data_IF_625007196885
#
_entry.id   IF_625007196885
#
_cell.length_a   1.000
_cell.length_b   1.000
_cell.length_c   1.000
_cell.angle_alpha   90.00
_cell.angle_beta   90.00
_cell.angle_gamma   90.00
#
_symmetry.space_group_name_H-M   'P 1'
#
loop_
_entity.id
_entity.type
_entity.pdbx_description
1 polymer ?
#
# COMPACT_ATOMS: atom_id res chain seq x y z
N UNK A 1 -18.74 44.96 -48.26
CA UNK A 1 -17.33 44.35 -47.93
C UNK A 1 -16.64 45.64 -48.41
N UNK A 2 -15.36 45.60 -47.57
CA UNK A 2 -15.10 44.86 -46.23
C UNK A 2 -15.48 45.63 -45.04
N UNK A 3 -14.81 45.87 -43.97
CA UNK A 3 -13.64 45.48 -43.06
C UNK A 3 -13.94 45.69 -41.38
N UNK A 4 -13.90 45.36 -40.43
CA UNK A 4 -12.85 44.10 -40.01
C UNK A 4 -11.78 44.99 -39.83
N UNK A 5 -11.38 45.31 -38.00
CA UNK A 5 -10.34 45.26 -37.44
C UNK A 5 -10.55 44.38 -36.49
N UNK A 6 -9.52 43.37 -36.45
CA UNK A 6 -9.38 42.26 -35.14
C UNK A 6 -7.99 42.22 -34.50
N UNK A 7 -7.83 42.50 -33.37
CA UNK A 7 -6.43 42.90 -32.44
C UNK A 7 -6.46 41.46 -31.62
N UNK A 8 -4.90 40.99 -32.46
CA UNK A 8 -4.56 40.04 -32.10
C UNK A 8 -3.67 39.83 -31.08
N UNK A 9 -4.18 39.28 -29.91
CA UNK A 9 -3.00 39.34 -28.44
C UNK A 9 -2.25 38.06 -29.00
N UNK A 10 -1.13 38.50 -29.42
CA UNK A 10 0.05 37.60 -29.58
C UNK A 10 0.44 36.96 -28.07
N UNK A 11 0.37 35.14 -28.60
CA UNK A 11 0.71 34.50 -27.09
C UNK A 11 1.99 34.38 -27.59
N UNK A 12 2.55 34.21 -25.84
CA UNK A 12 4.31 34.61 -25.83
C UNK A 12 4.31 33.21 -24.84
N UNK A 13 4.65 31.97 -26.13
CA UNK A 13 4.97 30.48 -25.13
C UNK A 13 6.38 30.86 -24.63
N UNK A 14 7.04 31.10 -23.54
CA UNK A 14 7.61 31.74 -23.29
C UNK A 14 7.82 31.63 -21.34
N UNK A 15 7.05 31.50 -20.62
CA UNK A 15 7.21 31.17 -19.56
C UNK A 15 6.99 29.94 -18.41
N UNK A 16 7.37 28.97 -19.00
CA UNK A 16 7.23 28.03 -18.56
C UNK A 16 8.14 27.52 -17.46
N UNK A 17 7.23 27.78 -16.24
CA UNK A 17 8.43 27.46 -15.03
C UNK A 17 9.23 26.47 -14.96
N UNK A 18 10.82 26.39 -15.43
CA UNK A 18 12.06 25.26 -15.06
C UNK A 18 11.17 24.82 -13.54
N UNK A 19 11.05 23.90 -13.25
CA UNK A 19 11.16 23.20 -12.17
C UNK A 19 12.59 22.81 -12.38
N UNK A 20 13.57 23.08 -11.46
CA UNK A 20 15.12 22.99 -11.56
C UNK A 20 15.30 21.62 -10.57
N UNK A 21 15.70 20.72 -11.39
CA UNK A 21 15.84 18.85 -11.36
C UNK A 21 15.03 18.46 -10.01
N UNK A 22 13.74 19.08 -10.15
CA UNK A 22 12.77 18.45 -9.15
C UNK A 22 12.56 17.32 -9.00
N UNK A 23 12.81 17.01 -7.92
CA UNK A 23 12.61 15.25 -7.65
C UNK A 23 11.54 14.99 -7.39
N UNK A 24 11.33 13.87 -8.79
CA UNK A 24 9.97 13.29 -8.89
C UNK A 24 9.20 12.72 -7.87
N UNK A 25 10.02 11.82 -6.89
CA UNK A 25 9.66 11.46 -5.70
C UNK A 25 9.41 12.61 -4.89
N UNK A 26 10.31 13.57 -4.20
CA UNK A 26 9.88 14.42 -3.19
C UNK A 26 8.36 15.59 -3.69
N UNK A 27 8.20 15.44 -5.01
CA UNK A 27 7.30 16.23 -5.15
C UNK A 27 5.75 15.36 -5.43
N UNK A 28 5.99 14.05 -5.50
CA UNK A 28 4.91 13.12 -4.88
C UNK A 28 4.69 12.99 -3.39
N UNK A 29 5.72 13.04 -2.80
CA UNK A 29 5.72 12.33 -1.46
C UNK A 29 4.94 13.92 -0.57
N UNK A 30 5.53 15.13 -1.33
CA UNK A 30 4.51 16.35 -0.75
C UNK A 30 3.08 16.34 -0.81
N UNK A 31 2.52 16.04 -2.27
CA UNK A 31 1.47 15.88 -2.36
C UNK A 31 0.57 14.87 -1.75
N UNK A 32 1.48 13.91 -1.53
CA UNK A 32 0.58 12.42 -0.63
C UNK A 32 0.73 13.19 0.53
N UNK A 33 1.40 13.71 1.52
CA UNK A 33 1.25 14.87 3.04
C UNK A 33 0.17 15.32 2.55
N UNK A 34 0.37 16.87 1.39
CA UNK A 34 -0.60 17.87 1.48
C UNK A 34 -2.21 17.44 0.87
N UNK A 35 -2.27 16.49 0.32
CA UNK A 35 -3.29 16.28 -0.34
C UNK A 35 -4.21 15.55 0.93
N UNK A 36 -4.33 15.22 1.58
CA UNK A 36 -5.06 14.19 2.73
C UNK A 36 -5.29 15.63 4.03
N UNK A 37 -4.56 16.61 3.55
CA UNK A 37 -4.32 18.16 4.42
C UNK A 37 -4.96 19.54 4.09
N UNK A 38 -5.70 19.41 2.55
CA UNK A 38 -6.71 20.24 2.00
C UNK A 38 -8.04 20.05 2.26
N UNK A 39 -8.30 21.67 2.59
CA UNK A 39 -10.21 21.53 2.00
C UNK A 39 -10.45 21.42 0.89
N UNK A 40 -11.37 20.54 0.35
CA UNK A 40 -11.59 20.51 -0.73
C UNK A 40 -13.41 20.00 -1.53
N UNK A 41 -14.26 20.44 -2.44
CA UNK A 41 -15.50 19.74 -2.76
C UNK A 41 -14.71 19.33 -4.20
N UNK A 42 -15.12 18.21 -4.52
CA UNK A 42 -14.73 17.02 -6.21
C UNK A 42 -15.50 16.49 -6.38
N UNK A 43 -15.73 16.38 -7.34
CA UNK A 43 -16.18 15.42 -8.44
C UNK A 43 -15.47 14.48 -9.16
N UNK A 44 -15.35 13.16 -8.84
CA UNK A 44 -14.25 12.18 -9.18
C UNK A 44 -14.82 10.90 -10.16
N UNK A 45 -14.45 10.63 -11.34
CA UNK A 45 -14.51 9.42 -11.43
C UNK A 45 -13.55 8.39 -10.98
N UNK A 46 -14.21 7.34 -10.46
CA UNK A 46 -13.43 6.43 -10.00
C UNK A 46 -13.59 4.95 -10.56
N UNK A 47 -12.52 3.89 -11.26
CA UNK A 47 -12.21 3.55 -12.50
C UNK A 47 -12.07 2.07 -11.60
N UNK A 48 -11.86 1.55 -10.94
CA UNK A 48 -11.21 0.32 -10.20
C UNK A 48 -11.14 -0.98 -11.12
N UNK A 49 -9.52 -1.59 -11.15
CA UNK A 49 -9.54 -2.79 -12.11
C UNK A 49 -11.01 -3.96 -12.23
N UNK A 50 -11.46 -4.47 -10.67
CA UNK A 50 -12.32 -5.57 -10.45
C UNK A 50 -14.07 -4.88 -10.15
N UNK A 51 -14.19 -3.77 -10.67
CA UNK A 51 -15.36 -2.90 -9.35
C UNK A 51 -16.03 -2.36 -10.74
N UNK A 52 -17.52 -1.68 -10.64
CA UNK A 52 -18.34 -0.81 -11.52
C UNK A 52 -17.63 0.36 -11.38
N UNK A 53 -17.44 0.97 -12.52
CA UNK A 53 -17.30 2.44 -12.36
C UNK A 53 -18.02 3.08 -12.29
N UNK A 54 -17.56 4.52 -11.02
CA UNK A 54 -18.06 5.26 -10.43
C UNK A 54 -18.37 6.81 -10.62
N UNK A 55 -19.46 7.23 -10.19
CA UNK A 55 -19.02 9.25 -10.03
C UNK A 55 -19.31 9.47 -8.25
N UNK A 56 -18.25 10.13 -8.17
CA UNK A 56 -18.76 10.03 -6.85
C UNK A 56 -18.36 11.71 -6.86
N UNK A 57 -19.01 12.28 -5.50
CA UNK A 57 -18.96 13.75 -5.55
C UNK A 57 -17.66 13.45 -3.76
N UNK A 58 -16.93 14.02 -3.46
CA UNK A 58 -15.66 14.01 -2.39
C UNK A 58 -15.96 15.23 -1.94
N UNK A 59 -16.56 15.55 -0.48
CA UNK A 59 -15.63 16.80 0.35
C UNK A 59 -14.91 16.24 1.57
N UNK A 60 -13.26 17.06 1.80
CA UNK A 60 -12.48 16.90 2.53
C UNK A 60 -12.54 18.01 3.33
N UNK A 61 -11.50 17.51 4.31
CA UNK A 61 -11.38 18.96 4.63
C UNK A 61 -10.04 18.92 5.51
N UNK A 62 -9.38 19.73 5.77
CA UNK A 62 -8.05 19.73 6.53
C UNK A 62 -8.05 19.26 7.62
N UNK A 63 -8.95 19.21 8.43
CA UNK A 63 -9.03 18.53 9.51
C UNK A 63 -9.08 16.88 9.84
N UNK A 64 -9.24 16.14 8.59
CA UNK A 64 -8.83 15.01 7.97
C UNK A 64 -10.65 14.34 8.21
N UNK A 65 -11.50 14.81 8.53
CA UNK A 65 -12.84 14.73 8.10
C UNK A 65 -13.35 14.70 6.43
N UNK A 66 -14.04 13.19 5.92
CA UNK A 66 -14.33 13.24 4.74
C UNK A 66 -15.60 12.50 4.07
N UNK A 67 -16.28 13.03 3.35
CA UNK A 67 -17.36 12.35 2.72
C UNK A 67 -17.19 12.18 1.75
N UNK A 68 -18.03 10.97 1.28
CA UNK A 68 -17.80 10.35 -0.47
C UNK A 68 -19.34 10.02 -0.57
N UNK A 69 -20.20 10.46 -1.82
CA UNK A 69 -21.30 10.45 -2.09
C UNK A 69 -21.39 9.86 -3.40
N UNK A 70 -22.07 8.72 -3.86
CA UNK A 70 -21.88 8.22 -4.95
C UNK A 70 -23.06 8.65 -5.76
N UNK A 71 -22.73 8.98 -7.07
CA UNK A 71 -23.66 9.86 -8.06
C UNK A 71 -24.33 9.26 -8.98
N UNK A 72 -23.43 7.99 -9.48
CA UNK A 72 -23.23 7.04 -10.57
C UNK A 72 -22.70 5.96 -10.09
N UNK A 73 -22.68 4.54 -10.61
CA UNK A 73 -23.81 4.32 -10.72
C UNK A 73 -25.57 3.93 -10.30
N UNK A 74 -26.50 3.69 -10.93
CA UNK A 74 -27.83 3.89 -10.35
C UNK A 74 -27.54 2.67 -9.30
N UNK A 75 -27.30 1.78 -9.77
CA UNK A 75 -26.69 0.20 -8.73
C UNK A 75 -26.20 0.94 -7.19
N UNK A 76 -25.68 1.63 -7.32
CA UNK A 76 -25.07 2.93 -5.77
C UNK A 76 -25.16 3.51 -5.65
N UNK A 77 -26.32 4.73 -6.43
CA UNK A 77 -26.42 6.22 -6.40
C UNK A 77 -27.12 6.19 -4.85
N UNK A 78 -26.49 7.13 -4.51
CA UNK A 78 -26.99 7.44 -2.82
C UNK A 78 -26.19 7.20 -1.70
N UNK A 79 -25.43 5.86 -2.04
CA UNK A 79 -24.67 5.64 -1.15
C UNK A 79 -23.69 6.47 -0.34
N UNK A 80 -22.95 6.05 0.83
CA UNK A 80 -22.61 7.39 1.38
C UNK A 80 -21.36 6.84 2.38
N UNK A 81 -20.59 7.26 2.27
CA UNK A 81 -19.77 6.95 3.04
C UNK A 81 -18.31 8.07 4.09
N UNK A 82 -18.50 7.95 4.88
CA UNK A 82 -18.42 8.94 6.04
C UNK A 82 -17.21 9.05 6.76
N UNK A 83 -16.09 9.61 7.30
CA UNK A 83 -14.86 9.23 8.01
C UNK A 83 -15.02 10.78 8.92
N UNK A 84 -14.89 10.35 10.20
CA UNK A 84 -15.17 11.45 11.18
C UNK A 84 -14.07 11.91 11.56
N UNK A 85 -12.78 10.81 11.58
CA UNK A 85 -11.14 10.41 11.85
C UNK A 85 -11.14 10.04 12.97
N UNK A 86 -12.07 8.96 13.93
CA UNK A 86 -12.35 8.07 14.52
C UNK A 86 -13.20 7.00 14.31
N UNK A 87 -14.58 7.57 13.49
CA UNK A 87 -15.11 6.02 12.85
C UNK A 87 -15.43 6.18 11.34
N UNK A 88 -15.27 5.32 10.66
CA UNK A 88 -15.98 5.35 9.17
C UNK A 88 -17.50 4.39 9.43
N UNK A 89 -18.35 5.35 8.32
CA UNK A 89 -19.49 5.04 8.05
C UNK A 89 -19.79 4.61 6.98
N UNK A 90 -20.86 3.67 6.30
CA UNK A 90 -21.03 3.11 5.18
C UNK A 90 -22.56 3.32 5.01
N UNK A 91 -23.51 3.98 4.45
CA UNK A 91 -24.88 4.01 4.29
C UNK A 91 -25.80 3.43 2.99
N UNK A 92 -26.62 2.55 3.24
CA UNK A 92 -26.67 2.01 2.07
C UNK A 92 -28.18 2.71 2.08
N UNK A 93 -28.99 3.28 1.26
CA UNK A 93 -30.23 3.79 0.92
C UNK A 93 -31.07 2.48 0.65
N UNK A 94 -30.40 1.57 -0.45
CA UNK A 94 -31.29 0.82 -0.89
C UNK A 94 -31.23 -0.59 0.00
N UNK A 95 -30.30 -0.74 1.55
CA UNK A 95 -31.03 -1.69 2.44
C UNK A 95 -31.54 -1.23 3.59
N UNK A 96 -31.57 0.26 3.32
CA UNK A 96 -31.98 1.01 4.97
C UNK A 96 -31.18 0.90 6.04
N UNK A 97 -29.85 1.11 5.33
CA UNK A 97 -28.69 0.00 6.57
C UNK A 97 -27.71 0.80 6.39
N UNK A 98 -26.68 1.18 8.17
CA UNK A 98 -25.53 2.37 8.43
C UNK A 98 -24.61 0.74 8.73
N UNK A 99 -23.60 0.70 8.01
CA UNK A 99 -22.56 -0.06 8.64
C UNK A 99 -21.41 1.18 9.49
N UNK A 100 -21.09 1.11 10.88
CA UNK A 100 -20.30 1.58 11.52
C UNK A 100 -18.91 1.04 12.02
N UNK A 101 -17.73 0.95 11.65
CA UNK A 101 -16.80 0.64 12.21
C UNK A 101 -15.76 1.68 12.51
N UNK A 102 -14.64 1.50 13.49
CA UNK A 102 -13.39 2.01 13.58
C UNK A 102 -12.53 2.59 12.28
N UNK A 103 -12.18 3.84 12.23
CA UNK A 103 -11.62 4.19 10.76
C UNK A 103 -11.05 3.71 10.02
N UNK A 104 -10.46 2.82 8.89
CA UNK A 104 -9.83 2.21 8.50
C UNK A 104 -9.18 2.86 7.62
N UNK A 105 -9.15 4.19 7.75
CA UNK A 105 -8.06 5.13 7.08
C UNK A 105 -8.28 6.38 7.87
N UNK A 106 -6.90 6.03 8.87
CA UNK A 106 -6.06 6.87 10.17
C UNK A 106 -5.69 7.55 9.23
N UNK A 107 -5.30 8.77 9.51
CA UNK A 107 -4.04 9.31 8.62
C UNK A 107 -2.76 8.98 8.72
N UNK A 108 -2.46 8.63 8.07
CA UNK A 108 -0.44 7.61 8.00
C UNK A 108 -0.19 9.09 8.52
N UNK A 109 0.50 8.84 9.96
CA UNK A 109 1.76 8.98 10.38
C UNK A 109 3.58 9.28 9.61
N UNK A 110 3.78 10.47 10.08
CA UNK A 110 5.31 11.24 9.38
C UNK A 110 6.12 9.83 9.20
N UNK A 111 6.27 9.40 9.92
CA UNK A 111 6.50 7.75 9.70
C UNK A 111 6.14 7.00 8.73
N UNK A 112 4.97 7.06 8.76
CA UNK A 112 4.35 5.68 7.43
C UNK A 112 4.43 6.84 5.84
N UNK A 113 4.53 8.09 6.32
CA UNK A 113 5.12 8.75 4.56
C UNK A 113 6.30 8.63 4.34
N UNK A 114 7.07 8.93 5.25
CA UNK A 114 8.82 8.56 5.42
C UNK A 114 9.07 7.33 5.07
N UNK A 115 8.33 6.15 5.69
CA UNK A 115 8.63 4.64 5.02
C UNK A 115 8.36 4.44 3.85
N UNK A 116 6.77 5.37 3.17
CA UNK A 116 6.58 4.89 1.89
C UNK A 116 7.46 6.14 0.70
N UNK A 117 7.94 6.66 1.41
CA UNK A 117 9.10 7.39 0.68
C UNK A 117 10.45 6.81 0.33
N UNK A 118 10.94 6.28 1.13
CA UNK A 118 12.22 5.60 1.11
C UNK A 118 11.96 4.31 0.37
N UNK A 119 10.49 3.80 0.59
CA UNK A 119 10.21 2.56 -0.18
C UNK A 119 9.89 3.12 -1.99
N UNK A 120 9.45 3.80 -2.06
CA UNK A 120 9.58 4.55 -3.71
C UNK A 120 10.62 4.85 -4.04
N UNK A 121 11.78 5.38 -3.84
CA UNK A 121 13.06 5.08 -4.19
C UNK A 121 14.11 4.18 -4.36
N UNK A 122 13.76 3.09 -3.23
CA UNK A 122 14.11 2.04 -3.43
C UNK A 122 13.34 0.67 -4.48
N UNK A 123 12.18 1.19 -4.72
CA UNK A 123 11.70 -0.27 -5.51
C UNK A 123 10.96 0.41 -7.37
N UNK A 124 11.31 1.77 -7.20
CA UNK A 124 10.52 2.58 -8.38
C UNK A 124 11.77 3.24 -9.12
N UNK A 125 11.42 3.60 -10.65
CA UNK A 125 12.40 4.64 -11.13
C UNK A 125 11.13 6.24 -10.84
N UNK A 126 11.21 7.08 -11.20
CA UNK A 126 10.61 8.08 -11.21
C UNK A 126 11.04 9.35 -11.85
N UNK A 127 9.73 9.98 -13.16
CA UNK A 127 9.88 10.92 -14.09
C UNK A 127 8.92 12.09 -13.83
N UNK A 128 9.57 13.48 -14.26
CA UNK A 128 8.39 14.00 -14.75
C UNK A 128 8.20 14.69 -16.15
N UNK A 129 6.99 14.34 -16.60
CA UNK A 129 6.48 14.13 -17.74
C UNK A 129 5.82 15.46 -18.65
N UNK A 130 6.59 16.69 -17.79
CA UNK A 130 5.33 18.11 -18.21
C UNK A 130 4.44 18.60 -17.50
N UNK A 131 3.39 19.24 -17.97
CA UNK A 131 2.43 19.63 -17.50
C UNK A 131 0.91 19.30 -18.11
N UNK A 132 -0.25 19.30 -17.52
CA UNK A 132 -1.23 19.11 -18.40
C UNK A 132 -2.69 19.61 -17.46
N UNK A 133 -3.61 20.02 -18.16
CA UNK A 133 -4.68 20.73 -17.40
C UNK A 133 -5.72 19.69 -17.01
N UNK A 134 -5.89 19.56 -15.59
CA UNK A 134 -7.07 18.58 -15.04
C UNK A 134 -8.39 19.72 -14.44
N UNK A 135 -9.58 19.43 -14.42
CA UNK A 135 -10.25 19.80 -13.48
C UNK A 135 -10.22 21.34 -14.29
N UNK A 136 -9.60 21.78 -15.08
CA UNK A 136 -9.21 24.20 -14.94
C UNK A 136 -8.40 24.02 -14.62
N UNK A 137 -7.38 22.94 -14.11
CA UNK A 137 -6.31 23.41 -13.22
C UNK A 137 -5.33 22.95 -13.68
N UNK A 138 -3.86 23.87 -13.64
CA UNK A 138 -2.26 23.03 -14.71
C UNK A 138 -1.69 22.03 -12.91
N UNK A 139 -1.32 20.64 -13.35
CA UNK A 139 -0.89 19.61 -12.86
C UNK A 139 0.38 19.23 -13.88
N UNK A 140 1.26 18.64 -12.56
CA UNK A 140 2.79 18.40 -13.28
C UNK A 140 2.56 16.47 -12.78
N UNK A 141 2.48 16.11 -14.37
CA UNK A 141 2.82 14.60 -14.39
C UNK A 141 3.58 14.03 -14.15
N UNK A 142 3.74 13.52 -12.89
CA UNK A 142 4.56 12.55 -12.32
C UNK A 142 4.44 11.55 -12.74
N UNK A 143 5.11 10.18 -13.44
CA UNK A 143 5.13 9.19 -13.74
C UNK A 143 6.30 8.22 -12.77
N UNK A 144 5.99 6.82 -12.26
CA UNK A 144 6.71 6.61 -11.60
C UNK A 144 6.53 4.87 -12.02
N UNK A 145 7.47 3.84 -12.42
CA UNK A 145 8.05 2.93 -13.11
C UNK A 145 8.74 1.54 -12.05
N UNK A 146 7.69 0.89 -11.50
CA UNK A 146 8.24 -0.17 -10.44
C UNK A 146 9.95 -0.76 -11.34
N UNK A 147 10.56 -0.82 -10.79
CA UNK A 147 12.07 -1.87 -11.13
C UNK A 147 11.38 -3.46 -11.68
N UNK A 148 10.05 -3.63 -10.87
CA UNK A 148 9.82 -5.31 -11.37
C UNK A 148 8.75 -4.95 -12.36
N UNK A 149 9.05 -4.28 -13.57
CA UNK A 149 8.11 -4.17 -14.90
C UNK A 149 7.46 -5.15 -15.16
N UNK A 150 7.80 -6.51 -15.33
CA UNK A 150 6.90 -7.31 -15.40
C UNK A 150 5.50 -7.83 -14.43
N UNK A 151 6.11 -7.30 -13.60
CA UNK A 151 5.16 -8.01 -12.34
C UNK A 151 4.27 -7.45 -11.54
N UNK A 152 4.58 -5.90 -12.08
CA UNK A 152 3.78 -4.59 -10.93
C UNK A 152 3.36 -3.62 -11.69
N UNK A 153 1.98 -2.76 -11.46
CA UNK A 153 1.98 -1.67 -12.29
C UNK A 153 2.58 -0.69 -12.21
N UNK A 154 2.83 -0.22 -13.65
CA UNK A 154 3.39 1.77 -13.62
C UNK A 154 2.40 2.48 -13.51
N UNK A 155 3.00 3.43 -12.90
CA UNK A 155 1.53 4.54 -12.76
C UNK A 155 1.94 5.96 -12.95
N UNK A 156 1.07 6.84 -13.22
CA UNK A 156 0.96 8.30 -13.41
C UNK A 156 0.12 9.10 -12.83
N UNK A 157 0.68 10.00 -11.81
CA UNK A 157 -0.18 11.06 -10.77
C UNK A 157 0.06 12.40 -11.66
N UNK A 158 -1.03 13.06 -11.81
CA UNK A 158 -0.97 14.32 -11.80
C UNK A 158 -1.17 15.37 -10.78
N UNK A 159 -0.53 16.45 -10.62
CA UNK A 159 -0.30 16.86 -8.93
C UNK A 159 -0.50 18.04 -9.53
N UNK A 160 -1.55 19.04 -8.66
CA UNK A 160 -1.65 19.97 -8.95
C UNK A 160 -0.69 21.51 -8.56
N UNK A 161 -0.41 22.18 -9.28
CA UNK A 161 0.78 22.85 -9.34
C UNK A 161 0.74 23.91 -7.84
N UNK A 162 -0.10 24.50 -7.31
CA UNK A 162 -0.50 25.01 -6.65
C UNK A 162 -0.78 25.03 -5.21
N UNK A 163 -2.00 23.84 -5.16
CA UNK A 163 -2.09 23.11 -4.17
C UNK A 163 -1.51 21.63 -3.78
N UNK A 164 -1.27 21.06 -4.63
CA UNK A 164 -0.71 19.81 -4.31
C UNK A 164 -1.36 18.81 -4.13
N UNK A 165 -2.27 18.87 -4.70
CA UNK A 165 -3.48 17.72 -4.80
C UNK A 165 -3.30 16.85 -5.62
N UNK A 166 -3.68 15.54 -5.63
CA UNK A 166 -3.60 14.48 -6.57
C UNK A 166 -4.93 14.42 -7.58
N UNK A 167 -5.16 15.05 -8.60
CA UNK A 167 -6.41 15.50 -9.76
C UNK A 167 -6.19 14.27 -10.08
N UNK A 168 -5.44 13.12 -11.06
CA UNK A 168 -5.47 12.49 -11.67
C UNK A 168 -4.40 11.14 -11.18
N UNK A 169 -5.38 9.78 -11.52
CA UNK A 169 -4.42 9.04 -11.56
C UNK A 169 -4.37 7.87 -12.40
N UNK A 170 -3.47 7.25 -13.33
CA UNK A 170 -3.42 6.34 -13.90
C UNK A 170 -2.69 5.09 -13.61
N UNK A 171 -2.83 3.84 -14.30
CA UNK A 171 -1.95 2.63 -14.24
C UNK A 171 -1.76 2.01 -15.64
N UNK A 172 -0.41 1.34 -15.79
CA UNK A 172 -0.37 0.43 -17.03
C UNK A 172 -0.16 -0.50 -16.38
N UNK A 173 -0.75 -1.54 -16.65
CA UNK A 173 -0.89 -2.81 -16.39
C UNK A 173 0.78 -3.41 -17.17
N UNK A 174 1.33 -4.36 -16.65
CA UNK A 174 2.45 -5.30 -17.08
C UNK A 174 2.30 -5.06 -18.91
N UNK A 175 0.86 -6.18 -19.40
CA UNK A 175 0.93 -5.87 -20.51
C UNK A 175 0.56 -4.60 -21.50
N UNK A 176 1.27 -3.79 -21.07
CA UNK A 176 1.28 -2.39 -21.69
C UNK A 176 -0.64 -1.79 -21.30
N UNK A 177 -1.59 -2.48 -21.09
CA UNK A 177 -2.52 -2.09 -21.15
C UNK A 177 -2.91 -1.16 -20.38
N UNK A 178 -3.08 0.35 -20.46
CA UNK A 178 -3.21 1.42 -19.30
C UNK A 178 -5.18 1.73 -19.07
N UNK A 179 -4.63 2.41 -17.97
CA UNK A 179 -6.50 2.69 -17.29
C UNK A 179 -6.10 4.01 -16.43
N UNK A 180 -7.00 5.07 -16.75
CA UNK A 180 -7.31 6.01 -15.37
C UNK A 180 -8.06 5.65 -14.59
N UNK A 181 -7.62 5.34 -13.43
CA UNK A 181 -8.55 5.06 -12.07
C UNK A 181 -9.11 5.71 -10.87
N UNK A 182 -8.61 7.09 -11.15
CA UNK A 182 -8.85 8.06 -10.65
C UNK A 182 -8.59 9.55 -11.41
N UNK A 183 -10.11 9.93 -11.99
CA UNK A 183 -9.80 11.21 -12.94
C UNK A 183 -10.84 12.32 -12.08
N UNK A 184 -10.34 13.73 -12.01
CA UNK A 184 -11.28 14.87 -11.18
C UNK A 184 -12.11 15.68 -12.64
N UNK A 185 -12.63 15.45 -12.24
CA UNK A 185 -13.77 15.84 -13.34
C UNK A 185 -14.06 17.68 -13.34
N UNK A 186 -14.56 18.11 -11.54
CA UNK A 186 -14.09 19.48 -11.18
C UNK A 186 -13.42 19.46 -9.80
N UNK A 187 -13.03 20.28 -9.53
CA UNK A 187 -12.54 20.49 -7.94
C UNK A 187 -13.04 22.01 -7.52
N UNK A 188 -13.27 22.37 -6.25
CA UNK A 188 -13.65 23.32 -5.39
C UNK A 188 -12.55 24.29 -4.28
N UNK A 189 -11.12 24.63 -4.19
CA UNK A 189 -10.55 24.84 -2.79
C UNK A 189 -11.64 25.50 -1.95
N UNK A 190 -11.42 25.45 -0.56
CA UNK A 190 -12.43 26.15 0.05
C UNK A 190 -11.90 26.59 1.38
N UNK A 191 -11.66 27.46 1.89
CA UNK A 191 -11.09 27.65 3.57
C UNK A 191 -11.52 27.33 4.67
N UNK A 192 -12.47 26.31 4.41
CA UNK A 192 -13.56 25.69 5.22
C UNK A 192 -14.84 25.02 4.52
N UNK A 193 -15.18 24.06 5.31
CA UNK A 193 -16.65 23.01 5.01
C UNK A 193 -17.78 23.59 6.15
N UNK A 194 -18.81 23.65 5.78
CA UNK A 194 -19.98 23.13 6.86
C UNK A 194 -19.67 22.13 7.70
N UNK A 195 -20.18 22.74 9.00
CA UNK A 195 -20.09 21.55 9.92
C UNK A 195 -20.81 19.96 9.31
N UNK A 196 -22.29 20.58 8.99
CA UNK A 196 -23.12 19.69 8.14
C UNK A 196 -23.42 18.93 7.00
N UNK A 197 -22.07 19.40 6.17
CA UNK A 197 -21.13 18.70 5.63
C UNK A 197 -20.71 17.13 5.98
N UNK A 198 -20.65 16.95 6.85
CA UNK A 198 -20.03 15.78 7.80
C UNK A 198 -20.89 14.86 8.75
N UNK A 199 -22.10 15.26 8.35
CA UNK A 199 -23.03 14.40 9.00
C UNK A 199 -24.23 13.61 8.23
N UNK A 200 -24.54 12.30 8.42
CA UNK A 200 -25.20 11.69 7.59
C UNK A 200 -26.64 11.76 7.17
N UNK A 201 -27.20 12.45 6.07
CA UNK A 201 -28.32 12.71 5.62
C UNK A 201 -29.26 11.09 5.34
N UNK A 202 -29.66 10.56 6.63
CA UNK A 202 -29.96 8.91 6.40
C UNK A 202 -31.62 9.50 6.34
N UNK A 203 -32.04 8.33 5.76
CA UNK A 203 -33.51 8.55 5.31
C UNK A 203 -34.14 7.70 6.10
N UNK A 204 -35.26 8.34 6.95
CA UNK A 204 -35.71 7.08 8.26
C UNK A 204 -34.81 6.68 9.17
N UNK A 205 -35.11 5.71 9.50
CA UNK A 205 -34.76 5.05 10.77
C UNK A 205 -33.72 3.82 10.03
N UNK A 206 -32.44 3.69 10.01
CA UNK A 206 -31.86 2.96 8.99
C UNK A 206 -31.71 1.58 10.48
N UNK A 207 -31.74 0.52 9.91
CA UNK A 207 -30.46 -0.63 10.63
C UNK A 207 -29.27 -0.08 11.40
N UNK A 208 -28.79 0.08 12.46
CA UNK A 208 -27.51 0.25 12.46
C UNK A 208 -26.82 -1.44 12.48
N UNK A 209 -25.81 -1.88 12.00
CA UNK A 209 -24.40 -2.93 12.13
C UNK A 209 -23.43 -2.40 12.62
N UNK A 210 -22.57 -2.51 14.20
CA UNK A 210 -21.54 -2.00 14.52
C UNK A 210 -20.63 -3.09 14.32
N UNK A 211 -19.60 -2.98 13.66
CA UNK A 211 -18.17 -4.19 13.10
C UNK A 211 -17.28 -3.70 14.15
N UNK A 212 -16.63 -4.61 14.88
CA UNK A 212 -15.17 -4.16 15.25
C UNK A 212 -13.80 -4.08 14.15
N UNK A 213 -13.19 -2.71 14.77
CA UNK A 213 -12.02 -2.48 13.80
C UNK A 213 -11.04 -3.48 13.71
N UNK A 214 -10.26 -3.50 13.13
CA UNK A 214 -8.76 -4.62 12.81
C UNK A 214 -8.10 -4.22 14.40
N UNK A 215 -8.19 -5.53 15.40
CA UNK A 215 -6.83 -5.23 16.30
C UNK A 215 -5.35 -5.54 15.72
N UNK A 216 -5.22 -4.08 15.79
CA UNK A 216 -3.81 -4.25 15.98
C UNK A 216 -2.62 -4.85 16.38
N UNK A 217 -1.52 -6.00 16.78
CA UNK A 217 -1.02 -7.02 17.28
C UNK A 217 0.36 -6.24 17.21
N UNK A 218 1.39 -6.55 17.93
CA UNK A 218 2.68 -5.97 18.32
C UNK A 218 3.33 -7.31 17.77
N UNK A 219 3.07 -8.08 17.60
CA UNK A 219 4.16 -8.60 16.33
C UNK A 219 3.08 -10.01 15.93
N UNK A 220 3.59 -10.72 14.81
CA UNK A 220 3.04 -11.99 14.06
C UNK A 220 2.88 -13.00 15.20
N UNK A 221 3.60 -13.59 16.37
CA UNK A 221 3.21 -14.51 17.62
C UNK A 221 2.05 -14.26 18.63
N UNK A 222 2.11 -12.28 18.82
CA UNK A 222 0.87 -11.71 19.06
C UNK A 222 -0.61 -12.37 18.20
N UNK A 223 -0.71 -12.19 17.38
CA UNK A 223 -1.33 -12.51 16.21
C UNK A 223 -1.70 -14.09 16.17
N UNK A 224 -1.09 -14.72 15.99
CA UNK A 224 -1.03 -15.99 16.00
C UNK A 224 -1.70 -16.50 17.55
N UNK A 225 -1.34 -16.12 18.57
CA UNK A 225 -2.11 -16.42 20.22
C UNK A 225 -3.73 -15.80 19.79
N UNK A 226 -3.59 -14.80 19.37
CA UNK A 226 -5.10 -13.92 19.27
C UNK A 226 -6.39 -14.91 18.22
N UNK A 227 -5.59 -15.23 17.35
CA UNK A 227 -6.42 -15.90 16.42
C UNK A 227 -6.83 -17.40 16.25
N UNK A 228 -5.95 -18.00 17.28
CA UNK A 228 -5.91 -19.70 17.22
C UNK A 228 -5.50 -20.41 16.63
N UNK A 229 -4.30 -19.98 15.85
CA UNK A 229 -3.47 -20.84 14.66
C UNK A 229 -2.47 -20.05 14.53
N UNK A 230 -1.06 -20.60 14.26
CA UNK A 230 -0.08 -20.21 13.36
C UNK A 230 -0.43 -19.45 11.92
N UNK A 231 -0.16 -17.98 11.96
CA UNK A 231 -0.16 -17.48 11.04
C UNK A 231 1.01 -17.85 10.30
N UNK A 232 0.82 -17.73 8.90
CA UNK A 232 1.76 -17.93 8.28
C UNK A 232 2.19 -16.62 7.26
N UNK A 233 3.69 -16.80 6.86
CA UNK A 233 4.19 -15.44 6.61
C UNK A 233 5.52 -15.76 5.71
N UNK A 234 5.13 -14.98 4.27
CA UNK A 234 6.23 -15.55 3.38
C UNK A 234 7.73 -15.57 3.84
N UNK A 235 8.02 -16.55 3.37
CA UNK A 235 9.93 -17.01 3.59
C UNK A 235 10.47 -15.95 3.11
N UNK A 236 10.41 -15.64 1.91
CA UNK A 236 10.86 -14.17 1.09
C UNK A 236 9.70 -13.43 1.11
N UNK A 237 10.01 -11.92 0.23
CA UNK A 237 8.90 -11.45 -0.14
C UNK A 237 9.90 -10.36 -1.56
N UNK A 238 8.77 -10.93 -2.61
CA UNK A 238 9.31 -10.13 -4.07
C UNK A 238 9.11 -8.92 -4.05
N UNK A 239 9.58 -8.25 -5.13
CA UNK A 239 8.94 -7.07 -5.62
C UNK A 239 9.38 -5.64 -4.40
N UNK A 240 10.57 -6.40 -3.49
CA UNK A 240 10.82 -4.97 -2.47
C UNK A 240 9.57 -4.80 -1.37
N UNK A 241 8.26 -5.54 -1.66
CA UNK A 241 7.33 -5.47 -0.49
C UNK A 241 8.15 -5.16 1.12
N UNK A 242 7.70 -4.62 1.85
CA UNK A 242 7.99 -5.13 3.40
C UNK A 242 7.03 -5.01 4.32
N UNK A 243 7.20 -5.39 5.00
CA UNK A 243 5.64 -5.64 5.89
C UNK A 243 5.58 -4.61 7.07
N UNK A 244 3.93 -4.38 7.30
CA UNK A 244 3.82 -2.62 7.87
C UNK A 244 3.20 -3.18 8.95
N UNK A 245 2.24 -4.06 9.20
CA UNK A 245 1.55 -4.17 10.38
C UNK A 245 0.66 -5.61 10.07
N UNK A 246 0.31 -6.31 11.56
CA UNK A 246 -0.07 -7.01 11.64
C UNK A 246 -1.52 -6.99 12.63
N UNK A 247 -2.79 -7.63 11.72
CA UNK A 247 -4.25 -6.86 12.39
C UNK A 247 -5.01 -8.12 12.51
N UNK A 248 -5.72 -8.46 13.61
CA UNK A 248 -6.53 -9.61 14.05
C UNK A 248 -8.20 -8.84 13.61
N UNK A 249 -9.22 -9.15 12.82
CA UNK A 249 -10.43 -8.72 12.10
C UNK A 249 -11.30 -10.37 12.63
N UNK A 250 -12.14 -9.33 13.56
CA UNK A 250 -13.34 -10.49 14.08
C UNK A 250 -14.72 -10.59 13.02
N UNK A 251 -14.79 -11.74 12.95
CA UNK A 251 -16.20 -12.06 11.63
C UNK A 251 -17.56 -11.90 12.28
N UNK A 252 -18.66 -11.89 12.24
CA UNK A 252 -19.66 -12.21 12.18
C UNK A 252 -20.31 -13.34 13.06
N UNK A 253 -19.16 -14.15 12.91
CA UNK A 253 -19.50 -15.61 13.16
C UNK A 253 -18.91 -15.40 14.48
N UNK A 254 -17.90 -15.11 15.12
CA UNK A 254 -17.02 -15.11 16.34
C UNK A 254 -15.72 -15.14 16.00
N UNK A 255 -15.19 -16.01 14.98
CA UNK A 255 -14.30 -16.09 14.29
C UNK A 255 -13.20 -14.75 14.06
N UNK A 256 -12.11 -15.41 14.15
CA UNK A 256 -10.73 -14.21 13.90
C UNK A 256 -10.17 -14.37 12.27
N UNK A 257 -9.88 -13.67 11.55
CA UNK A 257 -9.18 -13.04 10.41
C UNK A 257 -8.14 -13.04 10.46
N UNK A 258 -6.61 -12.98 10.31
CA UNK A 258 -5.54 -12.81 10.64
C UNK A 258 -5.54 -12.42 9.19
N UNK A 259 -4.39 -10.96 9.64
CA UNK A 259 -4.43 -10.15 8.31
C UNK A 259 -2.50 -9.45 8.50
N UNK A 260 -1.54 -9.83 7.59
CA UNK A 260 -0.60 -9.13 7.07
C UNK A 260 -0.27 -8.27 5.81
N UNK A 261 -0.06 -7.14 6.31
CA UNK A 261 0.31 -5.88 5.27
C UNK A 261 1.53 -5.56 5.07
N UNK A 262 1.63 -5.77 3.82
CA UNK A 262 2.97 -5.36 2.73
C UNK A 262 2.68 -3.74 2.28
N UNK A 263 3.52 -3.33 1.86
CA UNK A 263 3.73 -2.30 0.78
C UNK A 263 4.94 -1.83 0.09
N UNK A 264 5.18 -1.69 -1.25
CA UNK A 264 6.69 -1.39 -1.71
C UNK A 264 6.85 0.11 -2.20
N UNK A 265 5.79 0.81 -1.05
CA UNK A 265 5.96 2.02 -1.08
C UNK A 265 4.70 3.18 -2.24
N UNK A 266 4.11 2.04 -3.05
CA UNK A 266 3.17 2.62 -4.10
C UNK A 266 1.63 1.62 -4.05
N UNK A 267 2.46 0.29 -4.15
CA UNK A 267 0.87 -0.46 -4.16
C UNK A 267 0.76 -1.30 -2.41
N UNK A 268 -0.05 -1.58 -2.23
CA UNK A 268 -0.26 -2.28 -1.11
C UNK A 268 -0.98 -3.48 -0.97
N UNK A 269 -0.64 -4.67 -0.43
CA UNK A 269 -1.10 -6.20 -0.01
C UNK A 269 -1.24 -6.14 1.37
N UNK A 270 -2.60 -7.32 1.34
CA UNK A 270 -2.93 -7.71 2.41
C UNK A 270 -2.97 -9.17 2.60
N UNK A 271 -2.39 -9.98 2.59
CA UNK A 271 -2.70 -11.57 3.34
C UNK A 271 -3.64 -11.80 4.83
N UNK A 272 -4.98 -12.05 4.02
CA UNK A 272 -6.27 -12.49 4.66
C UNK A 272 -5.46 -14.03 4.68
N UNK A 273 -5.88 -14.30 6.76
CA UNK A 273 -5.47 -16.12 6.87
C UNK A 273 -6.89 -16.19 7.23
N UNK A 274 -7.55 -17.34 6.75
CA UNK A 274 -8.63 -18.22 7.96
C UNK A 274 -8.17 -19.71 8.34
N UNK A 275 -8.38 -19.93 9.44
CA UNK A 275 -8.66 -21.52 9.75
C UNK A 275 -10.10 -22.20 10.20
N UNK A 276 -10.90 -22.49 9.19
CA UNK A 276 -12.62 -23.18 9.46
C UNK A 276 -12.45 -24.54 8.68
N UNK A 277 -13.92 -25.02 8.89
CA UNK A 277 -14.32 -26.08 8.21
C UNK A 277 -14.79 -25.87 6.52
N UNK A 278 -14.96 -24.88 6.07
CA UNK A 278 -15.64 -24.69 5.10
C UNK A 278 -14.70 -23.55 4.12
N UNK A 279 -14.65 -24.30 2.66
CA UNK A 279 -13.65 -23.37 1.63
C UNK A 279 -14.12 -22.11 1.93
N UNK A 280 -13.79 -20.87 1.57
CA UNK A 280 -13.79 -19.42 1.34
C UNK A 280 -14.52 -19.66 -0.47
N UNK A 281 -15.16 -19.01 -0.55
CA UNK A 281 -15.32 -18.80 -1.99
C UNK A 281 -13.97 -18.26 -3.05
N UNK A 282 -13.22 -17.05 -2.24
CA UNK A 282 -11.96 -17.41 -2.84
C UNK A 282 -10.46 -17.72 -1.65
N UNK A 283 -10.04 -18.38 -2.53
CA UNK A 283 -8.70 -18.64 -1.75
C UNK A 283 -7.32 -18.92 -2.87
N UNK A 284 -6.40 -18.28 -2.37
CA UNK A 284 -5.60 -18.10 -4.06
C UNK A 284 -4.50 -19.16 -3.42
N UNK A 285 -4.04 -19.08 -1.44
CA UNK A 285 -3.18 -20.29 -1.55
C UNK A 285 -3.85 -20.89 0.06
N UNK A 286 -3.19 -22.14 0.04
CA UNK A 286 -3.51 -22.60 1.42
C UNK A 286 -2.34 -23.54 2.00
N UNK A 287 -2.03 -23.48 3.12
CA UNK A 287 -1.04 -24.07 3.58
C UNK A 287 -1.12 -24.45 5.73
N UNK A 288 -0.79 -25.22 5.47
CA UNK A 288 -1.17 -26.18 7.03
C UNK A 288 -2.57 -26.10 7.49
N UNK A 289 -3.82 -26.63 6.21
CA UNK A 289 -4.66 -26.26 6.77
C UNK A 289 -5.61 -24.80 6.50
N UNK A 290 -4.75 -23.80 6.87
CA UNK A 290 -5.12 -22.53 6.99
C UNK A 290 -5.33 -21.74 5.29
N UNK A 291 -6.59 -21.38 4.88
CA UNK A 291 -6.92 -20.58 3.90
C UNK A 291 -6.22 -19.26 3.31
N UNK A 292 -5.74 -18.68 2.58
CA UNK A 292 -5.17 -17.37 2.75
C UNK A 292 -5.40 -17.31 1.48
N UNK A 293 -5.85 -15.65 1.25
CA UNK A 293 -6.43 -14.73 0.16
C UNK A 293 -5.66 -13.54 0.22
N UNK A 294 -4.99 -13.44 -1.23
CA UNK A 294 -3.74 -12.02 -1.40
C UNK A 294 -4.99 -11.10 -2.03
N UNK A 295 -4.77 -10.05 -0.91
CA UNK A 295 -5.73 -8.71 -1.46
C UNK A 295 -4.92 -8.09 -1.79
N UNK A 296 -5.06 -7.04 -2.61
CA UNK A 296 -4.07 -6.05 -2.89
C UNK A 296 -4.11 -4.96 -4.35
N UNK A 297 -3.78 -4.05 -4.50
CA UNK A 297 -3.98 -3.54 -5.56
C UNK A 297 -2.19 -3.88 -6.31
N UNK A 298 -2.70 -5.26 -7.46
CA UNK A 298 -1.97 -5.96 -7.87
C UNK A 298 -2.27 -6.71 -9.23
N UNK A 299 -1.30 -6.44 -10.48
CA UNK A 299 -1.70 -7.37 -11.23
C UNK A 299 -2.08 -9.11 -10.81
N UNK A 300 -2.46 -9.55 -11.85
CA UNK A 300 -2.67 -10.70 -11.57
C UNK A 300 -1.51 -11.73 -11.42
N UNK A 301 -0.09 -11.81 -12.12
CA UNK A 301 0.95 -12.33 -12.38
C UNK A 301 1.71 -11.93 -11.24
N UNK A 302 1.75 -11.44 -10.04
CA UNK A 302 2.63 -10.68 -8.83
C UNK A 302 1.64 -11.02 -7.96
N UNK A 303 0.27 -11.33 -8.25
CA UNK A 303 -0.75 -12.20 -7.38
C UNK A 303 -0.96 -13.77 -7.53
N UNK A 304 -0.06 -14.00 -7.82
CA UNK A 304 0.10 -15.55 -7.88
C UNK A 304 1.51 -15.79 -7.67
N UNK A 305 2.58 -14.82 -8.13
CA UNK A 305 3.80 -15.21 -7.42
C UNK A 305 4.11 -14.83 -5.74
N UNK A 306 2.81 -13.98 -5.19
CA UNK A 306 2.75 -13.83 -3.90
C UNK A 306 2.18 -15.09 -3.03
N UNK A 307 1.13 -15.72 -3.64
CA UNK A 307 0.36 -17.12 -3.40
C UNK A 307 1.38 -18.25 -3.55
N UNK A 308 2.19 -18.42 -4.41
CA UNK A 308 3.13 -19.41 -4.72
C UNK A 308 4.32 -18.70 -3.45
N UNK A 309 4.66 -18.00 -3.67
CA UNK A 309 5.81 -17.29 -2.02
C UNK A 309 5.65 -17.81 -0.79
N UNK A 310 3.91 -17.85 -0.61
CA UNK A 310 3.35 -18.45 0.73
C UNK A 310 3.04 -19.64 0.29
N UNK A 311 3.06 -20.69 -0.83
CA UNK A 311 2.34 -21.67 -0.52
C UNK A 311 4.01 -22.72 0.11
N UNK A 312 4.95 -22.15 -0.29
CA UNK A 312 6.34 -22.78 0.07
C UNK A 312 6.35 -22.30 2.04
N UNK A 313 5.70 -21.74 2.59
CA UNK A 313 5.79 -21.23 4.00
C UNK A 313 5.09 -21.66 5.23
N UNK A 314 5.33 -23.48 4.56
CA UNK A 314 4.74 -24.49 5.48
C UNK A 314 5.33 -24.16 6.75
N UNK A 315 5.11 -25.27 8.30
CA UNK A 315 5.49 -25.09 9.19
C UNK A 315 7.10 -25.91 8.74
N UNK A 316 6.89 -27.28 8.30
CA UNK A 316 8.23 -27.43 8.20
C UNK A 316 9.45 -27.05 7.33
N UNK A 317 8.94 -26.17 6.54
CA UNK A 317 10.09 -25.25 5.53
C UNK A 317 10.38 -23.64 6.38
N UNK A 318 9.65 -23.36 7.90
CA UNK A 318 9.65 -22.47 8.29
C UNK A 318 11.02 -23.12 9.38
N UNK A 319 10.74 -24.28 10.02
CA UNK A 319 11.68 -24.66 10.97
C UNK A 319 13.39 -25.41 10.24
N UNK A 320 12.91 -25.80 8.81
CA UNK A 320 14.09 -26.16 8.05
C UNK A 320 15.09 -24.91 8.15
N UNK A 321 14.64 -23.81 7.49
CA UNK A 321 14.84 -22.29 7.53
C UNK A 321 16.27 -22.19 8.17
N UNK A 322 14.86 -21.91 9.87
CA UNK A 322 15.40 -21.37 10.86
C UNK A 322 16.68 -22.27 11.70
N UNK A 323 16.35 -23.60 11.75
CA UNK A 323 17.65 -24.53 11.77
C UNK A 323 18.71 -24.07 10.84
N UNK A 324 18.97 -23.87 9.52
CA UNK A 324 19.69 -23.56 8.55
C UNK A 324 20.34 -22.31 8.95
N UNK A 325 19.70 -21.53 9.34
CA UNK A 325 20.26 -19.95 9.37
C UNK A 325 21.10 -19.53 10.86
N UNK A 326 20.48 -20.76 12.08
CA UNK A 326 21.21 -21.06 13.00
C UNK A 326 22.98 -21.83 12.50
N UNK A 327 22.84 -22.49 12.05
CA UNK A 327 23.64 -23.56 11.67
C UNK A 327 24.52 -22.46 10.69
N UNK A 328 24.34 -21.54 10.11
CA UNK A 328 24.92 -21.30 9.32
C UNK A 328 25.84 -19.68 9.97
N UNK A 329 25.33 -19.16 10.85
CA UNK A 329 25.36 -18.16 11.59
C UNK A 329 25.70 -18.07 13.14
N UNK A 330 25.61 -18.91 13.59
CA UNK A 330 25.81 -19.39 14.97
C UNK A 330 24.68 -18.12 15.86
N UNK A 331 23.57 -17.62 15.38
CA UNK A 331 22.51 -16.78 15.80
C UNK A 331 21.08 -18.09 16.62
N UNK A 332 20.94 -17.88 17.50
CA UNK A 332 20.02 -19.00 18.05
C UNK A 332 18.84 -18.80 17.38
N UNK A 333 18.10 -20.08 17.39
CA UNK A 333 16.58 -20.34 16.55
C UNK A 333 15.88 -19.46 17.44
N UNK A 334 15.58 -19.23 19.01
CA UNK A 334 14.60 -18.20 19.00
C UNK A 334 15.03 -16.78 19.12
N UNK A 335 16.10 -16.50 18.47
CA UNK A 335 15.97 -15.14 18.36
C UNK A 335 15.92 -15.11 16.73
N UNK A 336 16.46 -16.22 15.85
CA UNK A 336 15.42 -15.77 14.20
C UNK A 336 13.96 -15.88 14.43
N UNK A 337 13.62 -16.90 15.25
CA UNK A 337 12.10 -16.59 15.34
C UNK A 337 11.69 -15.41 15.99
N UNK A 338 12.24 -14.78 16.95
CA UNK A 338 12.09 -13.44 17.67
C UNK A 338 11.90 -12.37 15.92
N UNK A 339 12.97 -12.18 14.75
CA UNK A 339 13.05 -11.44 14.08
C UNK A 339 11.57 -11.72 13.13
N UNK A 340 11.86 -13.36 12.80
CA UNK A 340 10.45 -14.11 11.81
C UNK A 340 9.56 -13.44 12.25
N UNK A 341 8.76 -13.22 13.86
CA UNK A 341 7.70 -12.32 14.50
C UNK A 341 7.33 -11.10 14.28
N UNK A 342 8.53 -10.28 13.80
CA UNK A 342 8.47 -8.90 13.19
C UNK A 342 8.22 -8.69 12.56
N UNK A 343 7.92 -10.02 11.59
CA UNK A 343 7.09 -10.01 9.92
C UNK A 343 8.62 -9.64 9.16
N UNK A 344 9.70 -9.83 9.16
CA UNK A 344 11.33 -9.77 8.32
C UNK A 344 11.32 -11.01 7.78
N UNK A 345 11.59 -11.38 6.64
CA UNK A 345 11.91 -12.12 6.14
C UNK A 345 13.19 -12.88 5.62
N UNK A 346 13.07 -14.06 5.73
CA UNK A 346 14.60 -14.81 5.59
C UNK A 346 15.50 -13.57 5.05
N UNK A 347 15.20 -13.26 4.18
CA UNK A 347 16.28 -12.56 3.34
C UNK A 347 16.52 -10.75 4.37
N UNK A 348 15.58 -10.61 5.16
CA UNK A 348 15.65 -9.76 6.43
C UNK A 348 16.79 -9.98 6.95
N UNK A 349 16.52 -11.00 7.59
CA UNK A 349 16.96 -11.92 8.56
C UNK A 349 18.40 -12.26 8.05
N UNK A 350 18.88 -12.90 7.31
CA UNK A 350 20.40 -13.13 6.98
C UNK A 350 20.98 -12.02 6.76
N UNK A 351 20.63 -11.19 6.19
CA UNK A 351 20.94 -9.61 5.93
C UNK A 351 21.61 -8.39 7.08
N UNK A 352 20.45 -8.72 8.00
CA UNK A 352 20.44 -8.08 9.04
C UNK A 352 21.46 -8.62 10.44
N UNK A 353 21.49 -9.88 10.27
CA UNK A 353 22.11 -10.89 11.23
C UNK A 353 23.97 -10.82 10.61
N UNK A 354 23.64 -10.60 9.65
CA UNK A 354 25.31 -10.56 8.81
C UNK A 354 25.95 -9.35 9.10
N UNK A 355 24.86 -7.79 8.77
CA UNK A 355 25.47 -6.86 8.76
C UNK A 355 26.06 -6.61 10.86
N UNK A 356 25.00 -6.79 11.59
CA UNK A 356 25.06 -6.62 12.77
C UNK A 356 26.07 -7.95 13.36
N UNK A 357 26.77 -8.58 12.66
CA UNK A 357 28.12 -9.33 12.89
C UNK A 357 28.19 -10.00 14.23
N UNK A 358 26.86 -10.62 14.50
CA UNK A 358 26.27 -10.82 16.33
C UNK A 358 26.77 -9.84 17.23
N UNK A 359 26.39 -9.03 17.26
CA UNK A 359 26.50 -7.84 17.98
C UNK A 359 25.00 -7.05 17.99
N UNK A 360 24.57 -7.67 19.45
CA UNK A 360 23.19 -7.62 19.58
C UNK A 360 22.72 -5.83 19.52
N UNK A 361 23.78 -4.99 19.91
CA UNK A 361 23.54 -3.24 19.70
C UNK A 361 23.55 -3.08 18.33
N UNK A 362 24.23 -3.41 17.63
CA UNK A 362 24.40 -3.34 15.80
C UNK A 362 23.26 -3.58 15.26
N UNK A 363 22.23 -4.92 15.79
CA UNK A 363 21.24 -5.22 15.22
C UNK A 363 20.25 -4.76 15.31
N UNK A 364 19.94 -4.38 16.74
CA UNK A 364 19.14 -2.91 16.81
C UNK A 364 18.98 -2.09 15.82
N UNK A 365 20.63 -1.57 15.84
CA UNK A 365 20.68 -0.13 15.08
C UNK A 365 20.01 -0.82 13.57
N UNK A 366 20.65 -1.68 12.75
CA UNK A 366 20.15 -2.55 11.67
C UNK A 366 18.54 -2.89 11.51
N UNK A 367 18.27 -3.13 12.54
CA UNK A 367 16.48 -3.17 12.72
C UNK A 367 15.84 -2.15 12.57
N UNK A 368 16.39 -0.85 13.44
CA UNK A 368 15.89 0.10 13.12
C UNK A 368 15.68 0.88 11.74
N UNK A 369 16.58 1.06 11.15
CA UNK A 369 16.85 1.32 9.58
C UNK A 369 15.77 0.87 8.94
N UNK A 370 16.03 -0.41 9.35
CA UNK A 370 15.35 -1.47 8.19
C UNK A 370 14.06 -1.30 8.15
N UNK A 371 13.14 -0.65 9.32
CA UNK A 371 12.27 -0.42 9.56
C UNK A 371 11.41 1.43 9.72
N UNK A 372 12.60 2.09 8.84
CA UNK A 372 12.56 3.14 7.95
C UNK A 372 12.40 3.09 6.81
N UNK A 373 12.29 1.62 5.69
CA UNK A 373 12.84 1.56 4.81
C UNK A 373 13.81 1.36 3.81
N UNK A 374 15.07 1.48 5.05
CA UNK A 374 16.03 1.33 4.39
C UNK A 374 17.01 0.04 3.74
N UNK A 375 17.58 -0.07 2.82
CA UNK A 375 17.61 -1.14 2.12
C UNK A 375 18.83 -1.63 3.06
N UNK A 376 19.67 -2.93 2.30
CA UNK A 376 20.63 -3.35 2.90
C UNK A 376 22.24 -2.44 3.05
N UNK A 377 22.27 -1.87 1.57
CA UNK A 377 23.56 -0.94 1.72
C UNK A 377 23.27 -0.12 2.00
N UNK A 378 22.51 0.85 2.28
CA UNK A 378 22.05 1.98 3.23
C UNK A 378 22.48 1.61 4.94
N UNK A 379 21.88 0.52 5.53
CA UNK A 379 22.18 -0.31 6.76
C UNK A 379 23.44 -0.09 6.62
N UNK A 380 24.55 -0.95 5.78
CA UNK A 380 25.63 -1.25 5.46
C UNK A 380 26.37 0.11 5.72
N UNK A 381 26.11 0.73 5.22
CA UNK A 381 26.65 1.92 5.11
C UNK A 381 26.72 2.43 6.91
N UNK A 382 25.71 2.75 6.88
CA UNK A 382 25.17 3.06 8.23
C UNK A 382 26.24 2.66 9.47
N UNK A 383 26.15 1.60 9.66
CA UNK A 383 26.90 0.25 10.87
C UNK A 383 28.42 0.12 10.44
N UNK A 384 28.72 0.80 8.80
CA UNK A 384 29.98 0.75 8.48
C UNK A 384 30.69 -0.47 8.40
N UNK A 385 29.80 -1.50 8.02
CA UNK A 385 30.14 -2.68 7.20
C UNK A 385 29.71 -2.79 5.78
N UNK A 386 31.09 -3.65 5.32
CA UNK A 386 30.51 -3.79 3.79
C UNK A 386 28.98 -4.75 3.25
N UNK A 387 28.65 -4.03 2.43
CA UNK A 387 27.15 -4.72 1.67
C UNK A 387 27.80 -6.05 1.21
N UNK A 388 28.39 -6.51 0.59
CA UNK A 388 28.97 -7.74 0.21
C UNK A 388 29.42 -8.18 1.22
N UNK A 389 29.03 -8.76 2.50
CA UNK A 389 29.01 -9.47 3.72
C UNK A 389 27.58 -10.13 4.22
N UNK A 390 26.64 -9.40 3.57
CA UNK A 390 25.09 -9.46 3.62
C UNK A 390 24.69 -9.90 2.02
N UNK A 391 25.50 -9.58 1.05
CA UNK A 391 25.18 -10.50 0.03
C UNK A 391 25.93 -11.63 -0.27
N UNK A 392 26.95 -12.03 0.03
CA UNK A 392 27.81 -13.20 0.40
C UNK A 392 26.89 -14.39 1.13
N UNK A 393 26.30 -14.34 2.19
CA UNK A 393 25.33 -14.77 3.66
C UNK A 393 24.17 -14.76 2.98
N UNK A 394 23.53 -14.16 2.03
CA UNK A 394 22.34 -14.57 1.40
C UNK A 394 22.33 -15.54 0.27
N UNK A 395 23.49 -15.57 -0.31
CA UNK A 395 24.27 -16.30 -1.54
C UNK A 395 24.35 -17.85 -0.50
N UNK A 396 25.13 -17.53 0.07
CA UNK A 396 25.32 -18.83 0.65
C UNK A 396 23.97 -19.56 1.27
N UNK A 397 22.75 -18.71 1.80
CA UNK A 397 22.22 -19.28 2.88
C UNK A 397 20.45 -19.75 1.94
N UNK A 398 20.75 -19.28 -0.08
CA UNK A 398 20.03 -20.34 -0.29
C UNK A 398 20.96 -20.85 -1.67
N UNK A 399 22.03 -21.22 -1.32
CA UNK A 399 22.75 -21.94 -2.66
C UNK A 399 22.21 -23.31 -1.71
N UNK A 400 21.97 -24.22 -2.90
CA UNK A 400 21.46 -26.07 -2.44
C UNK A 400 20.03 -25.53 -2.10
N UNK A 401 19.24 -24.70 -1.99
CA UNK A 401 17.74 -25.06 -2.12
C UNK A 401 17.40 -24.28 -2.81
N UNK A 402 17.93 -24.36 -3.63
CA UNK A 402 17.43 -24.15 -5.22
C UNK A 402 17.10 -25.28 -6.32
N UNK A 403 17.18 -26.62 -6.28
CA UNK A 403 16.63 -27.64 -6.68
C UNK A 403 15.24 -27.72 -6.37
N UNK A 404 14.90 -26.97 -5.35
CA UNK A 404 13.37 -27.30 -4.65
C UNK A 404 12.45 -26.10 -5.00
N UNK A 405 13.26 -24.90 -5.29
CA UNK A 405 12.77 -23.62 -5.87
C UNK A 405 12.99 -22.81 -7.16
N UNK A 406 13.70 -23.66 -7.92
CA UNK A 406 13.88 -23.01 -9.71
C UNK A 406 12.91 -23.85 -10.42
N UNK A 407 12.06 -24.63 -9.85
CA UNK A 407 10.59 -24.30 -10.54
C UNK A 407 9.80 -23.72 -10.79
N UNK A 408 10.06 -22.29 -9.67
CA UNK A 408 9.30 -21.09 -9.81
C UNK A 408 10.16 -19.88 -10.06
N UNK A 409 10.12 -19.29 -11.41
CA UNK A 409 11.17 -18.32 -11.52
C UNK A 409 11.10 -17.50 -11.28
N UNK A 410 11.86 -17.03 -9.62
CA UNK A 410 12.14 -15.96 -9.34
C UNK A 410 13.12 -15.27 -9.65
N UNK A 411 13.02 -14.71 -10.89
CA UNK A 411 14.16 -14.02 -11.34
C UNK A 411 14.40 -13.10 -10.29
N UNK A 412 15.89 -13.06 -10.21
CA UNK A 412 17.05 -11.74 -9.91
C UNK A 412 17.32 -10.78 -10.21
#
# INVERSE_FOLDING_TARGET
MPAKFVIAASFVPGMFGQYPDADAFALLHKAMELDARRTYTAIVDLNPWNEEASRVKIDQSNCGRYLMQVLSPVSMKGRTFLNDGKQWYAFKPDQNLVLIQESPMPRPSGRELDLRYELLRRNYEASIEGTEFIAGREAVRIRIVPKEREKLFARKYWVDTEKLVILRVSETHPSGTSRTVSDTISISFLQSLPKETFELRLSGEPREIRMKGPERCSSIAKLSEKVGFRVVQPIRMPAGFTFTRAEALLAGDGSYTAALRYTDGAANVTFYQFKRKSRPSRVDATVDGIYIRVEGDLPSVMRSVLADTIRLSGSSAEASLTKRLEEMTSFPSERIASLRSMGLTFDDAVGLISLASGNERQLAVCLSLMRSGKCLEDIAAAVRVPVSKATVALQKFWKGLETSFDNIEVGI
#
